data_IF_528938150155
#
_entry.id   IF_528938150155
#
_cell.length_a   1.000
_cell.length_b   1.000
_cell.length_c   1.000
_cell.angle_alpha   90.00
_cell.angle_beta   90.00
_cell.angle_gamma   90.00
#
_symmetry.space_group_name_H-M   'P 1'
#
loop_
_entity.id
_entity.type
_entity.pdbx_description
1 polymer ?
#
# COMPACT_ATOMS: atom_id res chain seq x y z
N UNK A 1 12.90 13.69 -16.33
CA UNK A 1 13.75 12.72 -16.23
C UNK A 1 12.95 11.73 -15.63
N UNK A 2 12.83 10.39 -16.41
CA UNK A 2 11.85 9.23 -15.77
C UNK A 2 12.26 8.54 -14.53
N UNK A 3 11.32 8.46 -13.61
CA UNK A 3 11.72 8.19 -12.08
C UNK A 3 12.45 6.45 -12.51
N UNK A 4 13.13 5.85 -11.56
CA UNK A 4 13.26 4.61 -11.94
C UNK A 4 12.80 3.84 -10.87
N UNK A 5 12.29 4.91 -9.51
CA UNK A 5 11.43 3.91 -8.34
C UNK A 5 10.12 3.59 -8.68
N UNK A 6 9.44 2.31 -8.24
CA UNK A 6 8.68 1.76 -8.66
C UNK A 6 8.05 1.36 -6.90
N UNK A 7 6.38 1.24 -6.91
CA UNK A 7 5.94 1.27 -5.55
C UNK A 7 5.71 -0.46 -6.07
N UNK A 8 5.75 -1.60 -5.68
CA UNK A 8 5.22 -2.66 -5.63
C UNK A 8 4.43 -2.94 -4.03
N UNK A 9 3.43 -3.74 -4.51
CA UNK A 9 2.23 -3.87 -3.11
C UNK A 9 2.03 -5.15 -3.02
N UNK A 10 2.60 -5.73 -2.06
CA UNK A 10 2.23 -7.08 -1.42
C UNK A 10 2.27 -7.49 0.19
N UNK A 11 1.85 -8.57 0.47
CA UNK A 11 1.84 -8.84 1.52
C UNK A 11 2.86 -8.75 2.34
N UNK A 12 3.60 -7.99 3.45
CA UNK A 12 4.88 -8.09 4.57
C UNK A 12 5.14 -9.27 4.75
N UNK A 13 4.14 -10.62 5.23
CA UNK A 13 4.66 -11.63 5.34
C UNK A 13 4.21 -13.26 4.76
N UNK A 14 3.76 -12.83 3.39
CA UNK A 14 3.35 -14.07 2.47
C UNK A 14 3.92 -13.65 0.97
N UNK A 15 4.12 -12.31 0.61
CA UNK A 15 4.56 -11.95 -0.85
C UNK A 15 3.19 -11.91 -1.12
N UNK A 16 2.34 -12.17 -0.87
CA UNK A 16 1.10 -12.24 -2.09
C UNK A 16 0.46 -10.64 -2.53
N UNK A 17 0.45 -10.81 -3.81
CA UNK A 17 -0.21 -9.45 -4.59
C UNK A 17 -1.28 -10.04 -4.75
N UNK A 18 -1.97 -8.51 -4.16
CA UNK A 18 -3.53 -8.14 -4.39
C UNK A 18 -3.78 -8.24 -5.58
N UNK A 19 -4.62 -8.99 -6.09
CA UNK A 19 -5.38 -8.96 -7.82
C UNK A 19 -6.79 -7.89 -8.10
N UNK A 20 -6.71 -6.79 -7.24
CA UNK A 20 -7.76 -5.83 -7.67
C UNK A 20 -8.88 -6.34 -6.99
N UNK A 21 -9.48 -7.07 -6.34
CA UNK A 21 -10.74 -7.97 -5.83
C UNK A 21 -10.82 -7.19 -4.82
N UNK A 22 -12.27 -6.80 -4.50
CA UNK A 22 -13.10 -6.85 -3.15
C UNK A 22 -12.81 -7.79 -2.08
N UNK A 23 -11.72 -8.00 -1.78
CA UNK A 23 -11.44 -8.68 -0.17
C UNK A 23 -11.78 -8.10 0.89
N UNK A 24 -11.88 -6.73 1.34
CA UNK A 24 -11.52 -6.22 2.27
C UNK A 24 -13.36 -5.63 2.77
N UNK A 25 -13.49 -5.52 4.07
CA UNK A 25 -14.90 -5.19 4.33
C UNK A 25 -14.85 -3.88 5.45
N UNK A 26 -15.29 -2.60 4.84
CA UNK A 26 -15.48 -1.45 6.39
C UNK A 26 -16.59 -1.98 7.33
N UNK A 27 -16.16 -1.31 8.72
CA UNK A 27 -17.34 -1.05 9.29
C UNK A 27 -18.62 -0.30 9.21
N UNK A 28 -18.40 -0.07 8.34
CA UNK A 28 -20.06 0.63 7.55
C UNK A 28 -20.66 -0.15 6.76
N UNK A 29 -19.95 -1.69 6.11
CA UNK A 29 -20.51 -2.82 5.48
C UNK A 29 -19.92 -2.89 3.63
N UNK A 30 -19.22 -1.70 3.62
CA UNK A 30 -18.74 -1.73 2.37
C UNK A 30 -17.72 -2.87 2.08
N UNK A 31 -17.41 -3.79 1.10
CA UNK A 31 -16.33 -4.13 0.81
C UNK A 31 -15.84 -3.82 -0.81
N UNK A 32 -14.46 -3.54 -0.23
CA UNK A 32 -13.48 -3.13 -1.72
C UNK A 32 -12.40 -3.80 -2.10
N UNK A 33 -11.62 -2.97 -2.56
CA UNK A 33 -9.98 -3.14 -3.03
C UNK A 33 -9.55 -2.23 -2.22
N UNK A 34 -8.79 -2.19 -0.71
CA UNK A 34 -8.24 -1.76 -0.07
C UNK A 34 -7.32 -0.30 -1.02
N UNK A 35 -6.44 -1.21 -1.85
CA UNK A 35 -5.80 -0.10 -2.36
C UNK A 35 -5.63 0.25 -2.94
N UNK A 36 -6.92 0.06 -3.92
CA UNK A 36 -7.52 1.35 -5.19
C UNK A 36 -7.67 2.78 -4.24
N UNK A 37 -7.92 2.71 -2.91
CA UNK A 37 -7.75 4.18 -1.75
C UNK A 37 -7.17 4.42 -0.75
N UNK A 38 -5.87 3.37 -0.81
CA UNK A 38 -4.46 3.88 0.05
C UNK A 38 -5.48 3.34 1.40
N UNK A 39 -6.42 2.61 1.27
CA UNK A 39 -7.13 2.04 2.91
C UNK A 39 -7.93 2.86 2.98
N UNK A 40 -8.73 3.97 2.39
CA UNK A 40 -9.74 4.96 2.65
C UNK A 40 -10.68 4.01 2.08
N UNK A 41 -11.80 3.72 3.54
CA UNK A 41 -13.25 3.20 2.46
C UNK A 41 -13.77 4.34 1.62
N UNK A 42 -14.07 3.96 0.44
CA UNK A 42 -14.85 4.97 -0.42
C UNK A 42 -16.26 5.52 0.03
N UNK A 43 -16.68 5.01 0.76
CA UNK A 43 -18.34 5.29 1.53
C UNK A 43 -18.30 5.57 2.33
N UNK A 44 -17.64 5.45 3.82
CA UNK A 44 -17.77 6.42 4.36
C UNK A 44 -16.44 7.17 5.04
N UNK A 45 -15.32 7.00 3.90
CA UNK A 45 -13.91 8.17 4.16
C UNK A 45 -13.28 7.54 5.22
N UNK A 46 -13.75 6.30 6.17
CA UNK A 46 -13.02 5.99 7.27
C UNK A 46 -11.45 5.37 6.79
N UNK A 47 -10.13 5.87 7.12
CA UNK A 47 -9.04 5.36 6.69
C UNK A 47 -8.77 4.29 7.82
N UNK A 48 -8.26 3.17 7.39
CA UNK A 48 -7.80 2.03 7.67
C UNK A 48 -6.21 1.81 8.16
N UNK A 49 -5.72 2.07 9.06
CA UNK A 49 -4.36 2.07 9.40
C UNK A 49 -3.56 0.73 9.47
N UNK A 50 -4.49 -0.84 9.13
CA UNK A 50 -3.88 -1.79 8.81
C UNK A 50 -4.96 -2.52 7.76
N UNK A 51 -3.92 -3.42 7.47
CA UNK A 51 -4.43 -4.25 6.59
C UNK A 51 -4.58 -5.89 6.65
N UNK A 52 -5.52 -6.89 6.76
CA UNK A 52 -5.46 -8.09 6.63
C UNK A 52 -4.86 -8.73 5.17
N UNK A 53 -3.77 -10.02 5.34
CA UNK A 53 -4.24 -10.61 4.57
C UNK A 53 -4.68 -11.49 4.64
N UNK A 54 -6.09 -11.89 3.21
CA UNK A 54 -7.12 -12.48 3.62
C UNK A 54 -6.39 -14.17 3.25
N UNK A 55 -7.27 -14.92 3.98
CA UNK A 55 -6.87 -16.57 3.93
C UNK A 55 -6.49 -17.19 2.71
N UNK A 56 -7.76 -16.51 1.92
CA UNK A 56 -8.21 -16.73 0.11
C UNK A 56 -8.49 -15.46 -0.16
N UNK A 57 -7.92 -15.08 -1.37
CA UNK A 57 -6.90 -15.12 -2.16
C UNK A 57 -5.57 -15.57 -2.16
N UNK A 58 -5.07 -15.02 -0.49
CA UNK A 58 -3.79 -14.00 -0.15
C UNK A 58 -2.79 -15.61 0.41
N UNK A 59 -3.17 -16.02 1.63
CA UNK A 59 -2.86 -17.25 2.17
C UNK A 59 -2.14 -16.87 3.51
N UNK A 60 -1.60 -16.40 4.15
CA UNK A 60 -1.14 -16.11 5.83
C UNK A 60 -2.80 -15.61 6.21
N UNK A 61 -3.54 -14.72 6.39
CA UNK A 61 -4.22 -14.32 7.30
C UNK A 61 -3.75 -13.58 8.57
N UNK A 62 -1.96 -12.85 8.29
CA UNK A 62 -1.62 -12.16 8.96
C UNK A 62 -2.52 -10.59 8.74
N UNK A 63 -2.63 -9.32 9.78
CA UNK A 63 -2.67 -8.23 10.17
C UNK A 63 -2.07 -7.77 9.87
N UNK A 64 -1.57 -6.70 8.72
CA UNK A 64 0.01 -5.75 9.02
C UNK A 64 -0.51 -4.40 9.38
N UNK A 65 0.54 -3.34 9.41
CA UNK A 65 -0.08 -2.25 8.84
C UNK A 65 0.01 -1.50 7.50
N UNK A 66 -0.66 -1.31 7.44
CA UNK A 66 -1.33 -0.99 6.09
C UNK A 66 0.02 -0.55 4.84
N UNK A 67 1.05 0.32 5.48
CA UNK A 67 2.07 0.92 4.96
C UNK A 67 3.06 0.05 5.00
N UNK A 68 2.64 -1.24 5.34
CA UNK A 68 3.88 -2.28 4.87
C UNK A 68 3.78 -3.22 4.23
N UNK A 69 2.71 -3.03 3.30
CA UNK A 69 1.97 -3.37 1.84
C UNK A 69 3.03 -2.64 0.43
N UNK A 70 3.62 -1.66 0.89
CA UNK A 70 3.64 -0.95 0.18
C UNK A 70 5.39 -0.69 -0.16
N UNK A 71 5.81 -1.44 -1.00
CA UNK A 71 7.73 -1.69 -1.22
C UNK A 71 8.09 -0.57 -2.18
N UNK A 72 9.31 -0.35 -1.90
CA UNK A 72 10.20 0.42 -2.64
C UNK A 72 10.13 2.28 -1.90
N UNK A 73 8.85 2.41 -1.34
CA UNK A 73 8.57 3.69 -0.72
C UNK A 73 9.89 4.30 -0.56
N UNK A 74 10.90 4.05 0.24
CA UNK A 74 12.45 4.23 0.81
C UNK A 74 12.83 5.30 -0.57
N UNK A 75 13.30 4.35 -1.57
CA UNK A 75 13.63 4.65 -2.84
C UNK A 75 13.28 6.14 -3.58
N UNK A 76 11.83 5.83 -3.74
CA UNK A 76 10.93 6.98 -4.03
C UNK A 76 11.05 8.25 -3.47
N UNK A 77 11.15 8.13 -2.14
CA UNK A 77 11.51 9.14 -1.15
C UNK A 77 12.47 9.75 -1.45
N UNK A 78 13.79 9.18 -1.21
CA UNK A 78 15.16 9.57 -1.82
C UNK A 78 15.11 10.30 -3.49
N UNK A 79 14.69 9.81 -4.25
CA UNK A 79 14.72 10.36 -5.34
C UNK A 79 14.02 11.66 -5.51
N UNK A 80 12.51 11.73 -5.07
CA UNK A 80 11.97 12.91 -4.62
C UNK A 80 12.82 13.97 -3.49
N UNK A 81 13.07 13.59 -2.64
CA UNK A 81 14.06 14.74 -1.87
C UNK A 81 15.03 14.96 -2.56
N UNK A 82 15.75 14.34 -3.18
CA UNK A 82 17.01 15.15 -4.13
C UNK A 82 16.24 15.85 -5.34
N UNK A 83 15.34 15.55 -5.93
CA UNK A 83 14.93 16.53 -7.11
C UNK A 83 14.24 17.92 -6.46
N UNK A 84 13.77 17.90 -4.95
CA UNK A 84 13.43 18.78 -4.16
C UNK A 84 14.32 19.54 -3.49
N UNK A 85 15.22 18.94 -3.31
CA UNK A 85 16.16 19.88 -2.76
C UNK A 85 17.45 19.48 -2.87
N UNK A 86 17.69 19.73 -3.97
CA UNK A 86 19.47 20.10 -5.07
C UNK A 86 20.73 20.58 -3.86
N UNK A 87 20.61 19.58 -3.08
CA UNK A 87 21.68 19.86 -2.15
C UNK A 87 23.00 20.80 -3.18
N UNK A 88 23.45 22.01 -3.43
CA UNK A 88 24.67 22.40 -3.86
C UNK A 88 25.68 21.88 -3.45
N UNK A 89 26.15 20.68 -4.37
CA UNK A 89 27.22 20.02 -4.56
C UNK A 89 28.52 21.35 -4.31
N UNK A 90 29.36 20.74 -3.29
CA UNK A 90 30.84 21.93 -3.20
C UNK A 90 31.61 21.78 -4.71
#
# INVERSE_FOLDING_TARGET
MASTASIEIYCPHCQWEPDGGAHWHCRCGHVWDTFATAGTCPQCHYRWPVTDCPPRPGGCGITSPHIDWYHGLDTLIEELVEEALPVAQP
#
